data_IF_356643911745
#
_entry.id   IF_356643911745
#
_cell.length_a   1.000
_cell.length_b   1.000
_cell.length_c   1.000
_cell.angle_alpha   90.00
_cell.angle_beta   90.00
_cell.angle_gamma   90.00
#
_symmetry.space_group_name_H-M   'P 1'
#
loop_
_entity.id
_entity.type
_entity.pdbx_description
1 polymer ?
#
# COMPACT_ATOMS: atom_id res chain seq x y z
N UNK A 1 -4.67 35.33 27.64
CA UNK A 1 -4.14 33.98 28.78
C UNK A 1 -5.52 33.13 28.23
N UNK A 2 -5.37 32.11 28.07
CA UNK A 2 -6.45 31.28 27.70
C UNK A 2 -7.07 30.85 28.71
N UNK A 3 -8.21 30.92 28.62
CA UNK A 3 -9.32 30.30 29.61
C UNK A 3 -9.60 28.97 30.04
N UNK A 4 -9.18 28.47 30.70
CA UNK A 4 -9.66 26.88 31.23
C UNK A 4 -10.97 26.60 30.97
N UNK A 5 -11.46 26.29 30.18
CA UNK A 5 -12.83 25.66 29.92
C UNK A 5 -13.13 24.79 31.68
N UNK A 6 -14.06 25.41 32.26
CA UNK A 6 -14.82 24.79 32.93
C UNK A 6 -15.39 23.39 32.37
N UNK A 7 -14.39 22.24 32.87
CA UNK A 7 -15.01 20.89 32.53
C UNK A 7 -16.20 20.72 33.33
N UNK A 8 -17.07 19.93 32.75
CA UNK A 8 -18.22 19.11 33.67
C UNK A 8 -18.20 17.78 33.82
N UNK A 9 -18.22 17.45 34.52
CA UNK A 9 -18.18 15.97 34.83
C UNK A 9 -19.73 15.13 34.10
N UNK A 10 -19.03 14.32 32.65
CA UNK A 10 -19.89 14.00 31.79
C UNK A 10 -19.56 12.28 31.76
N UNK A 11 -19.21 11.78 33.11
CA UNK A 11 -18.89 10.28 32.87
C UNK A 11 -19.44 9.21 33.56
N UNK A 12 -20.66 9.70 33.99
CA UNK A 12 -21.86 8.87 34.52
C UNK A 12 -23.71 9.51 34.18
N UNK A 13 -24.49 8.85 34.06
CA UNK A 13 -26.08 9.55 34.02
C UNK A 13 -26.18 10.10 35.00
N UNK A 14 -25.65 10.16 36.49
CA UNK A 14 -25.98 10.54 37.50
C UNK A 14 -25.21 11.98 37.32
N UNK A 15 -24.19 12.10 37.10
CA UNK A 15 -23.16 13.34 36.79
C UNK A 15 -24.11 14.08 36.01
N UNK A 16 -24.84 13.75 34.18
CA UNK A 16 -25.34 14.01 33.35
C UNK A 16 -26.84 14.56 33.82
N UNK A 17 -27.57 14.34 34.92
CA UNK A 17 -28.72 14.01 35.09
C UNK A 17 -28.78 15.50 36.05
N UNK A 18 -27.92 16.12 36.94
CA UNK A 18 -27.68 17.49 37.54
C UNK A 18 -27.46 18.21 36.80
N UNK A 19 -27.22 18.38 35.36
CA UNK A 19 -26.65 19.55 34.82
C UNK A 19 -28.15 20.29 34.57
N UNK A 20 -27.98 21.38 34.28
CA UNK A 20 -28.60 22.25 33.80
C UNK A 20 -29.16 22.01 32.18
N UNK A 21 -30.35 21.83 31.65
CA UNK A 21 -30.50 21.81 29.97
C UNK A 21 -30.62 23.55 29.95
N UNK A 22 -29.96 23.42 28.75
CA UNK A 22 -29.26 24.38 28.10
C UNK A 22 -29.00 24.50 26.50
N UNK A 23 -29.38 25.60 26.10
CA UNK A 23 -28.58 25.25 24.16
C UNK A 23 -27.40 25.29 23.62
N UNK A 24 -26.14 25.69 24.66
CA UNK A 24 -25.25 24.93 24.55
C UNK A 24 -24.42 23.99 24.95
N UNK A 25 -23.94 22.95 24.38
CA UNK A 25 -23.69 22.29 24.82
C UNK A 25 -22.52 22.14 25.87
N UNK A 26 -22.20 21.14 27.31
CA UNK A 26 -21.27 21.04 28.23
C UNK A 26 -20.26 20.88 27.54
N UNK A 27 -18.87 21.53 27.26
CA UNK A 27 -17.90 21.18 26.94
C UNK A 27 -16.90 20.64 28.14
N UNK A 28 -16.36 19.48 27.05
CA UNK A 28 -15.16 18.85 28.07
C UNK A 28 -13.83 19.15 27.51
N UNK A 29 -12.41 19.55 27.45
CA UNK A 29 -11.34 18.62 26.82
C UNK A 29 -10.87 17.78 27.04
N UNK A 30 -10.38 17.06 25.62
CA UNK A 30 -10.24 16.19 25.08
C UNK A 30 -8.54 15.79 25.24
N UNK A 31 -7.94 17.05 24.14
CA UNK A 31 -7.14 17.53 23.70
C UNK A 31 -6.79 18.63 22.87
N UNK A 32 -5.91 19.88 22.86
CA UNK A 32 -5.40 20.73 22.62
C UNK A 32 -6.78 21.29 21.15
N UNK A 33 -7.99 21.70 21.65
CA UNK A 33 -8.33 22.13 20.30
C UNK A 33 -9.46 21.28 20.39
N UNK A 34 -9.45 20.16 21.03
CA UNK A 34 -10.72 19.12 20.80
C UNK A 34 -11.66 19.09 21.71
N UNK A 35 -12.62 19.03 21.61
CA UNK A 35 -13.09 18.98 22.62
C UNK A 35 -15.06 17.78 22.51
N UNK A 36 -14.88 17.18 23.46
CA UNK A 36 -16.26 16.04 23.50
C UNK A 36 -17.33 17.13 24.45
N UNK A 37 -18.68 16.82 24.15
CA UNK A 37 -19.47 17.85 24.41
C UNK A 37 -21.05 17.22 24.56
N UNK A 38 -21.65 17.59 25.81
CA UNK A 38 -22.93 16.61 25.90
C UNK A 38 -23.65 17.75 26.50
N UNK A 39 -25.50 17.78 24.97
CA UNK A 39 -26.39 18.40 25.04
C UNK A 39 -27.20 18.16 26.04
N UNK A 40 -28.02 18.84 27.03
CA UNK A 40 -28.98 17.95 27.69
C UNK A 40 -30.19 18.38 26.92
N UNK A 41 -31.08 16.99 26.63
CA UNK A 41 -32.66 17.99 25.73
C UNK A 41 -33.43 17.12 26.72
N UNK A 42 -34.78 17.39 26.35
CA UNK A 42 -36.08 17.05 27.33
C UNK A 42 -36.30 15.35 26.98
N UNK A 43 -35.88 14.59 26.43
CA UNK A 43 -35.99 13.08 25.72
C UNK A 43 -34.62 12.80 25.54
N UNK A 44 -33.42 13.08 26.83
CA UNK A 44 -32.13 12.29 26.64
C UNK A 44 -31.46 13.57 26.26
N UNK A 45 -30.19 13.02 26.09
CA UNK A 45 -28.55 14.36 25.83
C UNK A 45 -27.80 13.63 24.62
N UNK A 46 -27.12 14.22 23.58
CA UNK A 46 -26.74 14.34 22.53
C UNK A 46 -25.57 14.58 22.45
N UNK A 47 -24.39 13.29 22.52
CA UNK A 47 -22.90 13.90 22.57
C UNK A 47 -22.33 14.69 21.08
N UNK A 48 -21.98 15.48 20.96
CA UNK A 48 -21.32 16.65 20.42
C UNK A 48 -19.69 16.36 20.28
N UNK A 49 -19.05 16.59 19.56
CA UNK A 49 -17.11 16.87 19.22
C UNK A 49 -17.14 18.12 18.92
N UNK A 50 -16.16 19.29 18.79
CA UNK A 50 -15.79 19.89 18.30
C UNK A 50 -14.42 19.84 18.14
N UNK A 51 -14.22 20.83 16.77
CA UNK A 51 -12.69 20.62 16.32
C UNK A 51 -12.16 21.99 16.25
N UNK A 52 -10.90 22.48 16.78
CA UNK A 52 -10.40 24.23 16.08
C UNK A 52 -10.15 23.92 14.75
N UNK A 53 -10.07 24.77 13.92
CA UNK A 53 -9.80 24.99 12.44
C UNK A 53 -9.30 26.03 12.58
N UNK A 54 -8.70 27.45 12.95
CA UNK A 54 -7.83 28.11 13.55
C UNK A 54 -9.14 29.52 13.52
N UNK A 55 -8.82 30.77 13.87
CA UNK A 55 -9.10 31.72 13.54
C UNK A 55 -10.13 32.10 14.81
N UNK A 56 -9.98 31.29 15.75
CA UNK A 56 -11.51 31.27 17.05
C UNK A 56 -12.76 30.89 16.79
N UNK A 57 -12.80 29.40 15.21
CA UNK A 57 -13.53 29.09 14.60
C UNK A 57 -13.15 27.51 15.09
N UNK A 58 -14.71 26.74 15.20
CA UNK A 58 -14.63 25.59 15.54
C UNK A 58 -15.75 24.68 14.33
N UNK A 59 -15.25 23.69 13.79
CA UNK A 59 -16.57 22.78 13.35
C UNK A 59 -17.07 22.07 14.93
N UNK A 60 -18.04 21.47 14.49
CA UNK A 60 -18.88 21.01 15.41
C UNK A 60 -19.45 19.51 14.33
N UNK A 61 -19.37 18.35 15.01
CA UNK A 61 -20.18 17.56 15.06
C UNK A 61 -21.27 16.54 15.67
N UNK A 62 -22.44 16.05 15.66
CA UNK A 62 -23.08 15.18 16.60
C UNK A 62 -22.50 13.21 16.26
N UNK A 63 -22.20 13.17 17.11
CA UNK A 63 -21.70 11.64 17.31
C UNK A 63 -22.60 10.63 17.69
N UNK A 64 -23.55 11.20 18.70
CA UNK A 64 -24.80 10.26 18.53
C UNK A 64 -25.58 10.42 19.82
N UNK A 65 -27.07 9.77 20.65
CA UNK A 65 -27.73 9.66 21.79
C UNK A 65 -26.67 9.52 22.60
N UNK A 66 -26.65 10.13 24.24
CA UNK A 66 -26.20 9.54 25.49
C UNK A 66 -27.11 8.86 25.85
N UNK A 67 -26.71 7.74 26.40
CA UNK A 67 -27.34 6.69 27.50
C UNK A 67 -28.08 6.65 28.25
N UNK A 68 -28.77 8.27 28.40
CA UNK A 68 -29.57 8.84 29.82
C UNK A 68 -30.97 8.17 29.71
N UNK A 69 -31.32 7.55 29.23
CA UNK A 69 -32.93 6.77 28.96
C UNK A 69 -32.88 5.39 28.41
N UNK A 70 -32.03 5.08 27.30
CA UNK A 70 -31.87 3.48 27.12
C UNK A 70 -30.35 3.13 27.04
N UNK A 71 -29.98 1.81 27.32
CA UNK A 71 -28.34 1.41 27.76
C UNK A 71 -28.17 1.85 26.43
N UNK A 72 -26.40 1.68 26.31
CA UNK A 72 -26.01 1.52 25.06
C UNK A 72 -25.76 0.71 24.11
N UNK A 73 -26.07 0.35 23.23
CA UNK A 73 -26.60 -0.21 21.79
C UNK A 73 -25.56 -0.92 21.03
N UNK A 74 -24.48 -0.01 20.76
CA UNK A 74 -23.46 0.02 20.09
C UNK A 74 -23.64 0.63 18.66
N UNK A 75 -24.47 1.23 18.76
CA UNK A 75 -24.96 2.05 17.64
C UNK A 75 -24.78 3.68 17.61
N UNK A 76 -26.39 3.83 17.83
CA UNK A 76 -26.57 5.37 17.65
C UNK A 76 -26.86 5.91 19.40
N UNK A 77 -27.38 4.98 20.43
CA UNK A 77 -26.99 5.20 21.87
C UNK A 77 -25.79 4.96 22.22
N UNK A 78 -24.92 5.66 22.86
CA UNK A 78 -23.17 6.19 23.40
C UNK A 78 -23.52 6.25 24.93
N UNK A 79 -22.56 5.15 25.22
CA UNK A 79 -22.27 6.22 26.87
C UNK A 79 -21.08 6.97 26.36
N UNK A 80 -20.88 6.75 27.85
CA UNK A 80 -19.41 8.31 27.86
C UNK A 80 -17.62 7.98 27.11
N UNK A 81 -17.89 6.18 27.34
CA UNK A 81 -16.38 5.71 26.47
C UNK A 81 -16.56 5.50 25.35
N UNK A 82 -17.82 5.23 24.62
CA UNK A 82 -18.22 5.12 23.34
C UNK A 82 -18.11 5.96 22.77
N UNK A 83 -18.54 7.32 23.03
CA UNK A 83 -18.61 9.08 23.17
C UNK A 83 -17.83 9.24 22.46
N UNK A 84 -16.37 9.14 23.81
CA UNK A 84 -14.60 9.25 23.68
C UNK A 84 -14.44 9.03 22.82
N UNK A 85 -14.93 8.11 22.30
CA UNK A 85 -13.72 6.97 21.26
C UNK A 85 -14.06 7.53 19.83
N UNK A 86 -15.77 7.54 19.87
CA UNK A 86 -15.88 8.29 18.50
C UNK A 86 -15.54 9.29 17.96
N UNK A 87 -15.31 10.41 19.21
CA UNK A 87 -14.98 11.79 19.22
C UNK A 87 -13.47 12.00 18.79
N UNK A 88 -12.55 10.82 19.56
CA UNK A 88 -10.83 10.79 19.01
C UNK A 88 -11.01 10.47 17.56
N UNK A 89 -12.06 9.42 17.17
CA UNK A 89 -11.89 9.26 15.58
C UNK A 89 -12.22 10.31 14.88
N UNK A 90 -13.27 10.89 15.42
CA UNK A 90 -13.45 12.10 14.34
C UNK A 90 -12.76 13.45 14.51
N UNK A 91 -11.82 13.42 15.24
CA UNK A 91 -10.73 14.48 15.23
C UNK A 91 -9.87 14.41 14.91
N UNK A 92 -9.34 12.70 14.86
CA UNK A 92 -8.13 12.36 13.87
C UNK A 92 -8.46 12.44 12.12
N UNK A 93 -9.70 12.26 11.61
CA UNK A 93 -10.13 12.75 10.46
C UNK A 93 -9.73 14.26 10.08
N UNK A 94 -10.47 14.85 11.02
CA UNK A 94 -9.83 16.45 10.96
C UNK A 94 -8.77 17.07 10.89
N UNK A 95 -7.92 16.44 11.58
CA UNK A 95 -6.34 16.39 11.77
C UNK A 95 -5.86 16.35 10.41
N UNK A 96 -6.34 14.84 9.83
CA UNK A 96 -5.97 14.86 8.73
C UNK A 96 -6.42 15.23 7.48
N UNK A 97 -7.90 15.59 7.36
CA UNK A 97 -8.20 16.73 6.18
C UNK A 97 -7.67 17.96 6.57
N UNK A 98 -7.34 18.08 7.39
CA UNK A 98 -6.33 19.64 7.77
C UNK A 98 -4.86 19.91 7.13
N UNK A 99 -3.98 18.49 7.38
CA UNK A 99 -2.61 18.60 6.63
C UNK A 99 -2.73 18.15 5.20
N UNK A 100 -3.93 17.78 4.29
CA UNK A 100 -4.00 17.36 2.98
C UNK A 100 -4.01 16.03 2.84
N UNK A 101 -3.99 14.89 4.18
CA UNK A 101 -3.75 13.69 4.07
C UNK A 101 -5.35 12.92 3.46
N UNK A 102 -5.42 12.22 2.96
CA UNK A 102 -6.92 11.17 2.78
C UNK A 102 -7.36 11.29 4.12
N UNK A 103 -8.66 11.34 4.36
CA UNK A 103 -9.39 11.73 5.16
C UNK A 103 -10.01 10.17 6.24
N UNK A 104 -9.69 9.36 4.93
CA UNK A 104 -9.91 7.47 5.63
C UNK A 104 -8.92 7.03 4.92
N UNK A 105 -8.57 5.79 5.71
CA UNK A 105 -8.48 4.60 4.85
C UNK A 105 -10.00 3.90 4.43
N UNK A 106 -10.97 4.46 4.94
CA UNK A 106 -12.30 4.32 4.31
C UNK A 106 -12.20 4.98 2.68
N UNK A 107 -12.71 4.13 1.67
CA UNK A 107 -12.49 4.11 0.42
C UNK A 107 -11.02 4.53 -0.48
N UNK A 108 -9.80 4.22 0.66
CA UNK A 108 -8.11 3.89 0.55
C UNK A 108 -8.10 2.76 0.01
N UNK A 109 -8.28 2.22 -1.52
CA UNK A 109 -8.40 1.00 -2.14
C UNK A 109 -6.87 0.80 -2.52
N UNK A 110 -6.88 -0.91 -2.40
CA UNK A 110 -5.45 -1.05 -3.01
C UNK A 110 -4.65 -0.62 -4.56
N UNK A 111 -5.98 -0.27 -5.27
CA UNK A 111 -5.72 0.46 -6.75
C UNK A 111 -5.20 1.22 -6.73
N UNK A 112 -5.52 2.36 -5.73
CA UNK A 112 -5.48 4.10 -5.38
C UNK A 112 -3.76 3.95 -4.42
N UNK A 113 -3.23 3.18 -3.74
CA UNK A 113 -2.30 2.71 -3.32
C UNK A 113 -0.95 2.51 -4.78
N UNK A 114 -2.08 1.05 -5.15
CA UNK A 114 -0.32 1.13 -6.56
C UNK A 114 -0.26 1.99 -7.65
N UNK A 115 -1.51 2.91 -7.85
CA UNK A 115 -1.72 3.79 -8.79
C UNK A 115 -0.67 5.39 -7.89
N UNK A 116 -0.65 5.43 -7.12
CA UNK A 116 0.11 6.08 -6.12
C UNK A 116 1.47 6.29 -6.34
N UNK A 117 2.18 4.65 -5.72
CA UNK A 117 3.06 4.24 -5.69
C UNK A 117 3.69 4.41 -7.29
N UNK A 118 2.71 3.83 -8.47
CA UNK A 118 3.60 3.80 -9.89
C UNK A 118 3.77 5.13 -10.55
N UNK A 119 2.90 6.55 -10.08
CA UNK A 119 3.52 7.53 -9.92
C UNK A 119 4.09 8.27 -9.37
N UNK A 120 4.35 7.77 -7.78
CA UNK A 120 5.92 8.02 -7.51
C UNK A 120 7.05 7.54 -8.31
N UNK A 121 7.02 6.16 -8.44
CA UNK A 121 8.26 5.31 -9.09
C UNK A 121 8.56 5.58 -10.49
N UNK A 122 7.52 5.87 -11.32
CA UNK A 122 8.08 6.97 -12.56
C UNK A 122 8.73 8.11 -12.17
N UNK A 123 9.06 8.64 -11.25
CA UNK A 123 9.62 9.61 -11.17
C UNK A 123 10.93 9.17 -10.79
N UNK A 124 11.16 8.61 -9.22
CA UNK A 124 12.18 8.03 -8.78
C UNK A 124 12.65 6.58 -9.11
N UNK A 125 12.29 6.10 -9.91
CA UNK A 125 13.39 4.64 -10.84
C UNK A 125 13.02 4.53 -11.85
N UNK A 126 13.98 3.28 -12.52
CA UNK A 126 14.14 2.64 -13.84
C UNK A 126 13.01 1.52 -13.54
N UNK A 127 12.72 0.87 -14.54
CA UNK A 127 11.63 -0.35 -15.27
C UNK A 127 10.10 0.08 -14.57
N UNK A 128 10.11 1.26 -15.11
CA UNK A 128 8.21 1.40 -14.70
C UNK A 128 7.64 0.32 -15.34
N UNK A 129 7.90 -0.42 -16.75
CA UNK A 129 7.00 -1.19 -17.61
C UNK A 129 6.39 -2.36 -16.53
N UNK A 130 7.78 -3.17 -16.38
CA UNK A 130 8.02 -4.55 -15.64
C UNK A 130 7.13 -4.25 -14.33
N UNK A 131 7.29 -3.00 -13.36
CA UNK A 131 6.06 -2.44 -12.33
C UNK A 131 4.92 -2.53 -12.63
N UNK A 132 4.41 -1.91 -13.32
CA UNK A 132 3.10 -1.47 -14.18
C UNK A 132 2.39 -3.60 -14.94
N UNK A 133 3.22 -3.82 -15.59
CA UNK A 133 3.18 -4.94 -15.63
C UNK A 133 2.36 -5.81 -14.46
N UNK A 134 3.32 -5.86 -13.38
CA UNK A 134 3.50 -7.05 -12.77
C UNK A 134 2.51 -6.43 -11.76
N UNK A 135 1.38 -5.41 -11.62
CA UNK A 135 0.34 -4.56 -11.10
C UNK A 135 -0.99 -5.21 -11.56
N UNK A 136 -0.78 -4.85 -12.91
CA UNK A 136 -2.14 -4.73 -13.81
C UNK A 136 -2.21 -6.52 -13.81
N UNK A 137 -1.12 -7.21 -14.14
CA UNK A 137 -1.63 -8.43 -14.35
C UNK A 137 -2.04 -9.01 -13.11
N UNK A 138 -1.52 -9.31 -12.14
CA UNK A 138 -1.38 -9.94 -10.76
C UNK A 138 -2.30 -9.23 -9.66
N UNK A 139 -1.95 -7.83 -9.30
CA UNK A 139 -2.38 -7.07 -7.96
C UNK A 139 -3.84 -6.98 -7.77
N UNK A 140 -4.22 -5.58 -9.11
CA UNK A 140 -5.46 -4.83 -9.07
C UNK A 140 -6.38 -6.19 -9.52
N UNK A 141 -6.44 -7.27 -10.34
CA UNK A 141 -7.22 -7.93 -10.82
C UNK A 141 -7.60 -9.30 -9.64
N UNK A 142 -6.93 -8.75 -8.02
CA UNK A 142 -7.23 -9.79 -7.07
C UNK A 142 -7.26 -9.00 -5.89
N UNK A 143 -6.88 -7.86 -5.97
CA UNK A 143 -6.88 -7.34 -4.90
C UNK A 143 -7.30 -5.31 -5.12
N UNK A 144 -7.11 -5.09 -5.93
CA UNK A 144 -7.16 -3.63 -6.47
C UNK A 144 -8.66 -3.06 -5.75
N UNK A 145 -9.78 -3.40 -5.49
CA UNK A 145 -11.33 -3.16 -5.55
C UNK A 145 -11.28 -3.26 -3.72
N UNK A 146 -10.00 -3.91 -2.88
CA UNK A 146 -9.86 -4.07 -1.73
C UNK A 146 -9.85 -2.88 -0.80
N UNK A 147 -10.83 -2.39 0.04
CA UNK A 147 -9.92 -1.12 0.94
C UNK A 147 -8.53 -1.59 2.07
N UNK A 148 -7.95 -0.73 1.79
CA UNK A 148 -6.75 -1.13 2.60
C UNK A 148 -7.19 -0.83 4.30
N UNK A 149 -8.10 -0.67 4.87
CA UNK A 149 -8.36 -0.85 6.20
C UNK A 149 -9.18 -2.66 6.28
N UNK A 150 -9.58 -2.84 5.05
CA UNK A 150 -10.30 -3.97 5.61
C UNK A 150 -9.13 -5.15 4.85
N UNK A 151 -7.61 -4.85 4.47
CA UNK A 151 -6.86 -5.82 4.00
C UNK A 151 -6.24 -6.28 5.08
N UNK A 152 -6.64 -7.95 5.56
CA UNK A 152 -5.97 -8.79 6.31
C UNK A 152 -4.47 -9.62 6.04
N UNK A 153 -4.16 -9.82 7.21
CA UNK A 153 -2.90 -10.72 6.47
C UNK A 153 -3.09 -12.35 5.61
N UNK A 154 -4.73 -12.41 5.97
CA UNK A 154 -5.48 -13.90 5.65
C UNK A 154 -5.38 -14.07 3.87
N UNK A 155 -5.80 -12.20 3.75
CA UNK A 155 -6.04 -12.12 2.11
C UNK A 155 -4.81 -11.76 1.22
N UNK A 156 -3.63 -11.34 2.18
CA UNK A 156 -2.25 -11.69 1.51
C UNK A 156 -1.49 -12.42 1.22
N UNK A 157 -1.63 -14.13 2.12
CA UNK A 157 -1.54 -15.26 2.08
C UNK A 157 -2.01 -15.66 1.03
N UNK A 158 -3.55 -15.99 1.17
CA UNK A 158 -4.19 -16.38 -0.05
C UNK A 158 -3.66 -16.18 -1.62
N UNK A 159 -3.69 -14.51 -1.68
CA UNK A 159 -3.44 -13.96 -2.84
C UNK A 159 -1.59 -14.45 -3.47
N UNK A 160 -0.76 -14.59 -2.15
CA UNK A 160 0.68 -15.07 -2.77
C UNK A 160 1.04 -16.56 -2.90
N UNK A 161 -0.34 -17.36 -2.34
CA UNK A 161 -0.57 -18.73 -2.70
C UNK A 161 -0.75 -19.45 -3.37
N UNK A 162 -2.02 -18.39 -3.84
CA UNK A 162 -2.75 -18.45 -5.54
C UNK A 162 -2.07 -18.41 -6.34
N UNK A 163 -0.91 -17.23 -6.44
CA UNK A 163 0.31 -16.78 -7.22
C UNK A 163 1.02 -18.17 -7.21
N UNK A 164 1.34 -18.63 -6.37
CA UNK A 164 2.52 -19.78 -6.48
C UNK A 164 1.64 -20.86 -6.95
N UNK A 165 0.44 -21.25 -7.23
CA UNK A 165 0.08 -22.57 -7.87
C UNK A 165 -0.37 -22.04 -8.65
N UNK A 166 -0.75 -21.23 -9.21
CA UNK A 166 -1.25 -20.94 -10.84
C UNK A 166 -0.03 -20.95 -11.81
N UNK A 167 -0.57 -21.57 -13.02
CA UNK A 167 0.00 -21.99 -13.92
C UNK A 167 0.58 -20.66 -14.34
N UNK A 168 1.80 -20.64 -14.64
CA UNK A 168 2.69 -19.15 -15.85
C UNK A 168 2.02 -18.86 -17.05
N UNK A 169 1.62 -17.97 -16.84
CA UNK A 169 1.34 -17.06 -18.40
C UNK A 169 2.25 -17.03 -19.59
N UNK A 170 1.89 -17.40 -20.55
CA UNK A 170 2.71 -17.20 -21.77
C UNK A 170 2.66 -16.03 -22.02
N UNK A 171 3.41 -15.05 -22.99
CA UNK A 171 3.44 -14.39 -24.01
C UNK A 171 1.98 -14.17 -24.64
N UNK A 172 1.49 -13.56 -24.93
CA UNK A 172 0.11 -13.35 -25.75
C UNK A 172 0.24 -12.02 -26.43
N UNK A 173 -0.05 -11.96 -27.75
CA UNK A 173 -0.60 -10.93 -28.40
C UNK A 173 -1.33 -9.91 -27.62
N UNK A 174 -1.29 -8.50 -28.25
CA UNK A 174 -2.08 -7.66 -27.41
C UNK A 174 -3.64 -8.07 -27.98
N UNK A 175 -4.57 -8.38 -27.11
CA UNK A 175 -6.10 -8.15 -27.68
C UNK A 175 -6.38 -9.73 -28.09
N UNK A 176 -5.50 -10.53 -27.29
CA UNK A 176 -5.35 -12.49 -27.74
C UNK A 176 -5.80 -12.76 -26.39
N UNK A 177 -6.71 -14.05 -26.41
CA UNK A 177 -6.93 -14.59 -24.64
C UNK A 177 -5.23 -14.98 -23.89
N UNK A 178 -5.01 -15.12 -23.04
CA UNK A 178 -4.20 -15.03 -22.61
C UNK A 178 -4.11 -16.61 -22.31
N UNK A 179 -2.66 -16.79 -23.06
CA UNK A 179 -2.22 -18.51 -22.98
C UNK A 179 -1.54 -18.74 -21.47
N UNK A 180 -1.79 -19.88 -20.83
CA UNK A 180 -0.73 -20.76 -19.97
C UNK A 180 -0.05 -21.87 -20.41
N UNK A 181 0.74 -21.93 -19.64
CA UNK A 181 1.59 -23.14 -19.82
C UNK A 181 1.16 -24.26 -18.66
N UNK A 182 0.75 -25.35 -18.89
CA UNK A 182 0.70 -26.52 -18.06
C UNK A 182 0.98 -26.27 -16.89
N UNK A 183 0.34 -26.49 -15.46
CA UNK A 183 0.38 -26.51 -14.53
C UNK A 183 1.88 -26.70 -13.41
N UNK A 184 2.27 -25.96 -12.99
CA UNK A 184 3.90 -27.08 -12.28
C UNK A 184 4.41 -28.40 -11.73
N UNK A 185 4.71 -29.18 -12.60
CA UNK A 185 4.58 -30.56 -12.42
C UNK A 185 6.45 -30.77 -11.45
N UNK A 186 7.38 -30.25 -11.97
CA UNK A 186 8.56 -30.45 -11.87
C UNK A 186 8.99 -29.62 -10.23
N UNK A 187 9.61 -29.88 -9.17
CA UNK A 187 10.26 -29.23 -7.81
C UNK A 187 10.62 -28.09 -8.91
N UNK A 188 11.40 -27.65 -9.51
CA UNK A 188 12.25 -26.08 -10.23
C UNK A 188 11.21 -25.35 -10.87
N UNK A 189 10.12 -25.68 -11.31
CA UNK A 189 8.96 -25.31 -11.87
C UNK A 189 8.06 -24.50 -10.89
N UNK A 190 7.37 -25.15 -9.98
CA UNK A 190 7.27 -24.95 -8.50
C UNK A 190 7.71 -23.91 -7.76
N UNK A 191 9.13 -23.94 -7.79
CA UNK A 191 10.03 -22.90 -7.29
C UNK A 191 10.40 -21.75 -7.97
N UNK A 192 10.06 -21.81 -8.98
CA UNK A 192 10.29 -20.65 -10.24
C UNK A 192 8.52 -19.84 -9.93
N UNK A 193 7.61 -20.69 -9.93
CA UNK A 193 6.61 -19.63 -9.51
C UNK A 193 6.66 -19.28 -7.93
N UNK A 194 6.86 -20.13 -7.30
CA UNK A 194 6.88 -19.46 -5.40
C UNK A 194 7.94 -17.98 -6.03
N UNK A 195 9.65 -17.89 -6.60
CA UNK A 195 9.95 -17.06 -7.07
C UNK A 195 9.49 -15.50 -7.26
N UNK A 196 8.34 -15.96 -8.58
CA UNK A 196 7.72 -15.32 -8.95
C UNK A 196 6.45 -14.26 -7.96
N UNK A 197 5.76 -15.37 -7.60
CA UNK A 197 4.64 -14.87 -6.31
C UNK A 197 5.77 -14.21 -5.15
N UNK A 198 6.93 -14.23 -5.05
CA UNK A 198 7.09 -13.53 -4.05
C UNK A 198 8.49 -12.19 -4.69
N UNK A 199 7.99 -11.65 -5.91
CA UNK A 199 8.49 -11.00 -6.38
C UNK A 199 7.38 -9.62 -6.51
N UNK A 200 6.02 -10.26 -6.70
CA UNK A 200 5.30 -9.42 -6.39
C UNK A 200 4.31 -8.98 -5.31
N UNK A 201 4.55 -9.62 -4.42
CA UNK A 201 4.41 -9.73 -2.60
C UNK A 201 5.72 -8.42 -2.54
N UNK A 202 6.36 -8.55 -2.70
CA UNK A 202 7.04 -7.41 -2.74
C UNK A 202 7.05 -6.38 -3.43
N UNK A 203 6.37 -6.08 -4.74
CA UNK A 203 6.02 -4.74 -4.97
C UNK A 203 4.99 -4.97 -4.40
N UNK A 204 3.79 -5.34 -4.28
CA UNK A 204 2.46 -4.68 -2.89
C UNK A 204 2.99 -4.53 -1.79
N UNK A 205 4.06 -5.29 -1.07
CA UNK A 205 4.18 -4.62 0.26
C UNK A 205 5.12 -3.47 0.20
N UNK A 206 6.00 -3.08 -1.12
CA UNK A 206 6.50 -1.95 -1.44
C UNK A 206 6.31 -0.40 -1.12
N UNK A 207 4.65 -0.48 -2.12
CA UNK A 207 3.55 0.31 -2.75
C UNK A 207 3.14 0.74 -0.72
N UNK A 208 2.31 -0.13 -0.30
CA UNK A 208 1.68 -0.27 1.29
C UNK A 208 2.65 0.58 2.36
N UNK A 209 3.95 -0.56 2.50
CA UNK A 209 4.94 0.19 3.35
C UNK A 209 5.11 1.45 2.52
N UNK A 210 5.32 2.10 1.57
CA UNK A 210 5.21 3.25 0.87
C UNK A 210 4.30 4.16 2.01
N UNK A 211 3.07 4.09 1.52
CA UNK A 211 1.59 4.72 2.10
C UNK A 211 1.27 4.44 3.37
N UNK A 212 2.02 3.53 4.06
CA UNK A 212 1.92 3.71 5.65
C UNK A 212 3.27 4.65 6.32
N UNK A 213 4.08 4.87 5.66
CA UNK A 213 5.47 5.76 5.54
C UNK A 213 5.30 7.26 5.47
N UNK A 214 4.17 7.83 3.99
CA UNK A 214 3.84 8.67 3.79
C UNK A 214 2.12 9.30 4.85
N UNK A 215 2.03 8.03 5.56
CA UNK A 215 0.83 8.24 6.56
C UNK A 215 -0.67 8.27 6.20
N UNK A 216 -0.57 8.05 5.18
CA UNK A 216 -1.83 7.49 4.27
C UNK A 216 -2.57 6.34 4.98
N UNK A 217 -1.68 5.32 5.40
CA UNK A 217 -2.16 3.90 5.99
C UNK A 217 -2.03 4.52 7.47
N UNK A 218 -2.99 3.76 8.51
CA UNK A 218 -2.22 3.80 10.05
C UNK A 218 -1.98 2.66 10.20
N UNK A 219 -1.83 1.75 9.86
CA UNK A 219 -0.92 -0.07 10.44
C UNK A 219 -0.51 -0.62 9.19
N UNK A 220 0.90 -1.13 9.57
CA UNK A 220 1.57 -1.98 8.38
C UNK A 220 1.45 -3.06 9.03
N UNK A 221 0.55 -4.18 10.01
CA UNK A 221 0.66 -5.18 10.61
C UNK A 221 -0.10 -6.02 9.56
N UNK A 222 -1.00 -5.81 8.58
CA UNK A 222 -1.39 -6.79 7.57
C UNK A 222 -0.40 -7.62 7.03
N UNK A 223 0.42 -6.40 6.32
CA UNK A 223 1.67 -7.17 5.70
C UNK A 223 2.83 -7.50 5.86
N UNK A 224 3.13 -6.91 6.78
CA UNK A 224 4.56 -7.23 7.55
C UNK A 224 4.23 -8.68 8.23
N UNK A 225 3.13 -9.17 8.83
CA UNK A 225 3.19 -10.72 9.33
C UNK A 225 3.41 -11.75 8.33
N UNK A 226 2.92 -11.28 7.20
CA UNK A 226 3.44 -12.40 5.33
C UNK A 226 4.40 -12.37 5.16
N UNK A 227 5.01 -13.45 5.17
CA UNK A 227 6.37 -13.92 4.73
C UNK A 227 6.52 -14.48 3.92
N UNK A 228 7.42 -14.31 2.74
CA UNK A 228 8.39 -14.96 1.43
C UNK A 228 8.41 -16.58 1.77
N UNK A 229 8.18 -17.30 0.71
CA UNK A 229 8.73 -18.75 0.28
C UNK A 229 10.43 -18.29 0.21
N UNK A 230 10.69 -19.65 1.28
CA UNK A 230 11.82 -19.80 1.52
C UNK A 230 12.29 -20.72 0.05
N UNK A 231 13.79 -20.52 0.36
CA UNK A 231 14.58 -21.78 -0.84
C UNK A 231 14.01 -21.17 -2.39
N UNK A 232 13.68 -19.96 -3.26
CA UNK A 232 12.64 -19.60 -4.26
C UNK A 232 13.95 -19.27 -4.97
N UNK A 233 14.93 -18.65 -4.64
CA UNK A 233 16.31 -18.38 -5.32
C UNK A 233 17.23 -19.58 -5.73
N UNK A 234 17.11 -19.91 -7.10
CA UNK A 234 18.70 -20.80 -7.46
C UNK A 234 18.68 -19.90 -8.65
N UNK A 235 20.49 -19.64 -9.16
CA UNK A 235 20.91 -18.75 -10.01
C UNK A 235 20.60 -20.14 -11.15
N UNK A 236 20.25 -19.60 -12.16
CA UNK A 236 20.47 -20.37 -13.66
C UNK A 236 21.94 -20.31 -13.74
N UNK A 237 22.48 -21.38 -13.52
CA UNK A 237 24.02 -21.37 -14.17
C UNK A 237 24.02 -22.46 -14.75
N UNK A 238 23.76 -21.88 -16.14
CA UNK A 238 24.05 -22.49 -17.52
C UNK A 238 25.36 -21.76 -18.22
N UNK A 239 26.15 -22.19 -18.56
CA UNK A 239 28.04 -21.34 -18.83
C UNK A 239 27.74 -22.06 -20.35
N UNK A 240 28.02 -21.92 -21.13
CA UNK A 240 28.26 -22.41 -22.64
C UNK A 240 30.11 -22.99 -22.53
N UNK A 241 30.13 -24.04 -22.65
CA UNK A 241 31.67 -24.23 -23.49
C UNK A 241 31.84 -23.65 -24.55
N UNK A 242 33.17 -23.80 -24.96
CA UNK A 242 34.17 -23.37 -25.94
C UNK A 242 33.39 -23.90 -27.25
N UNK A 243 33.19 -25.25 -27.13
CA UNK A 243 32.46 -25.60 -28.30
C UNK A 243 31.28 -25.31 -28.96
N UNK A 244 30.04 -24.83 -27.65
CA UNK A 244 29.21 -24.76 -27.55
C UNK A 244 28.88 -23.16 -28.09
N UNK A 245 29.77 -22.19 -27.66
CA UNK A 245 30.37 -20.70 -28.16
C UNK A 245 30.33 -20.85 -29.54
N UNK A 246 31.46 -21.76 -30.14
CA UNK A 246 31.52 -21.54 -31.46
C UNK A 246 30.28 -21.85 -32.15
N UNK A 247 29.54 -23.04 -31.77
CA UNK A 247 28.56 -23.42 -32.94
C UNK A 247 27.34 -22.19 -32.57
N UNK A 248 27.26 -22.00 -31.28
CA UNK A 248 26.15 -20.38 -30.86
C UNK A 248 26.70 -19.63 -32.51
N UNK A 249 27.71 -18.96 -32.55
CA UNK A 249 28.28 -17.87 -33.46
C UNK A 249 28.03 -18.43 -35.09
N UNK A 250 28.24 -19.85 -35.22
CA UNK A 250 28.01 -20.51 -36.62
C UNK A 250 26.77 -20.08 -37.00
N UNK A 251 25.65 -20.53 -35.84
CA UNK A 251 24.20 -20.51 -35.83
C UNK A 251 23.90 -19.21 -36.56
N UNK A 252 24.22 -18.16 -35.89
CA UNK A 252 23.73 -16.65 -36.06
C UNK A 252 23.58 -16.02 -37.25
N UNK A 253 22.84 -15.37 -37.84
CA UNK A 253 23.01 -14.71 -38.58
C UNK A 253 24.52 -13.45 -38.65
N UNK A 254 25.23 -13.02 -39.76
CA UNK A 254 25.60 -12.11 -39.82
C UNK A 254 26.48 -10.87 -38.36
N UNK A 255 25.17 -10.07 -38.27
CA UNK A 255 24.86 -8.63 -37.62
C UNK A 255 24.90 -9.79 -36.10
N UNK A 256 23.83 -10.54 -35.68
CA UNK A 256 24.18 -11.24 -34.61
C UNK A 256 24.80 -11.87 -34.28
N UNK A 257 26.12 -12.64 -34.54
CA UNK A 257 27.03 -13.17 -34.62
C UNK A 257 28.15 -12.49 -33.72
N UNK A 258 27.99 -10.82 -34.71
CA UNK A 258 29.42 -10.10 -34.08
C UNK A 258 28.86 -9.70 -33.10
N UNK A 259 27.53 -9.45 -32.44
CA UNK A 259 27.35 -9.48 -31.09
C UNK A 259 27.25 -10.19 -30.23
N UNK A 260 27.22 -11.55 -30.73
CA UNK A 260 27.65 -13.15 -29.83
C UNK A 260 29.15 -12.72 -29.56
N UNK A 261 29.74 -12.64 -30.45
CA UNK A 261 31.06 -13.12 -30.15
C UNK A 261 31.88 -11.75 -29.19
N UNK A 262 31.08 -10.18 -29.35
CA UNK A 262 31.57 -9.22 -28.71
C UNK A 262 31.07 -9.80 -27.25
N UNK A 263 29.60 -9.82 -26.77
CA UNK A 263 29.24 -10.48 -25.77
C UNK A 263 30.36 -11.72 -25.12
N UNK A 264 30.80 -12.51 -25.99
CA UNK A 264 31.25 -13.91 -25.33
C UNK A 264 33.10 -13.48 -24.80
N UNK A 265 33.40 -12.35 -25.70
CA UNK A 265 34.90 -11.76 -24.92
C UNK A 265 34.85 -10.74 -24.46
N UNK A 266 34.00 -9.80 -24.02
CA UNK A 266 33.80 -8.73 -23.02
C UNK A 266 33.26 -8.68 -22.33
N UNK A 267 32.42 -9.74 -21.81
CA UNK A 267 31.60 -10.21 -20.65
C UNK A 267 30.58 -8.99 -20.41
N UNK A 268 29.77 -8.05 -21.44
CA UNK A 268 29.56 -7.07 -21.36
C UNK A 268 27.76 -7.76 -21.56
N UNK A 269 26.91 -7.14 -20.91
CA UNK A 269 25.37 -7.45 -21.13
C UNK A 269 24.63 -7.27 -22.19
N UNK A 270 23.87 -7.30 -22.70
CA UNK A 270 23.37 -7.25 -24.23
C UNK A 270 22.95 -5.75 -23.69
N UNK A 271 22.08 -4.76 -23.11
CA UNK A 271 21.48 -3.59 -23.20
C UNK A 271 23.10 -2.63 -23.22
N UNK A 272 24.39 -3.64 -22.88
CA UNK A 272 25.15 -2.52 -22.77
C UNK A 272 26.10 -2.60 -24.06
N UNK A 273 26.25 -3.89 -24.87
CA UNK A 273 26.67 -4.07 -25.90
C UNK A 273 26.09 -3.03 -27.17
N UNK A 274 24.78 -2.89 -27.23
CA UNK A 274 23.85 -2.35 -28.30
C UNK A 274 24.08 -0.58 -27.80
N UNK A 275 24.22 -0.52 -27.33
CA UNK A 275 24.72 0.72 -26.89
C UNK A 275 25.94 1.63 -27.05
N UNK A 276 26.99 0.11 -27.35
CA UNK A 276 28.49 0.68 -27.50
C UNK A 276 28.59 1.11 -29.29
N UNK A 277 29.05 2.49 -29.07
CA UNK A 277 29.79 3.71 -30.46
C UNK A 277 31.09 2.89 -30.84
N UNK A 278 31.74 3.20 -31.89
CA UNK A 278 33.02 3.74 -32.46
C UNK A 278 33.70 4.58 -31.17
N UNK A 279 33.31 5.31 -30.87
CA UNK A 279 33.55 6.34 -29.98
C UNK A 279 34.06 6.07 -27.93
N UNK A 280 33.60 4.33 -28.10
CA UNK A 280 33.99 4.32 -27.09
C UNK A 280 34.63 2.95 -26.80
N UNK A 281 35.98 3.19 -28.25
CA UNK A 281 37.38 2.25 -28.06
C UNK A 281 37.43 3.28 -27.85
N UNK A 282 39.22 2.73 -27.21
CA UNK A 282 40.14 3.98 -26.70
C UNK A 282 41.51 3.33 -27.06
N UNK A 283 42.11 3.39 -28.73
CA UNK A 283 43.04 2.96 -29.49
C UNK A 283 44.34 3.11 -28.61
N UNK A 284 44.61 4.02 -27.74
CA UNK A 284 45.88 4.39 -26.97
C UNK A 284 46.09 3.34 -25.76
N UNK A 285 44.70 2.48 -25.62
CA UNK A 285 45.07 1.80 -24.18
C UNK A 285 44.70 0.53 -24.47
N UNK A 286 44.32 0.23 -25.90
CA UNK A 286 43.19 -1.00 -26.57
C UNK A 286 42.28 -1.10 -25.31
N UNK A 287 41.73 -0.12 -24.80
CA UNK A 287 40.67 -0.65 -24.06
C UNK A 287 38.88 -0.53 -24.24
N UNK A 288 37.67 -0.76 -23.69
CA UNK A 288 36.74 -0.41 -23.98
C UNK A 288 36.01 -0.03 -23.19
N UNK A 289 35.47 1.45 -23.36
CA UNK A 289 34.34 1.73 -22.08
C UNK A 289 32.69 1.55 -22.26
N UNK A 290 32.47 1.32 -21.24
CA UNK A 290 31.42 0.40 -21.12
C UNK A 290 29.96 1.40 -19.78
N UNK A 291 29.11 1.69 -20.12
CA UNK A 291 28.23 2.20 -19.46
C UNK A 291 27.48 1.75 -18.29
#
# INVERSE_FOLDING_TARGET
>A
MARAVKDSRLDSREARSKLEARHKPYWRLIDRGCHIGYRKGVRGGIWRARYYVGEGQYEESVLGVADDIRDCDGGDVLDFSQAQQAAHDWFRRKSREKIGLPVSAQGYTVAQVMADYTAWFRAHRKSLSSLESSINTHVLPALGNVEVSKLTPRMIREFHEAMATAPARLRSGKGKDVRFRTAPLSRDEIRARKSTANRVLAILKAALNRAYLDGQIESDEPWKRVKSFRGTKAAKVAFLDRDQCSRLIAACPDDLARLVKAALFTGCRYGELVQMTACDFIPQSGTLRVA
#
